data_IF_793936566604
#
_entry.id   IF_793936566604
#
_cell.length_a   1.000
_cell.length_b   1.000
_cell.length_c   1.000
_cell.angle_alpha   90.00
_cell.angle_beta   90.00
_cell.angle_gamma   90.00
#
_symmetry.space_group_name_H-M   'P 1'
#
loop_
_entity.id
_entity.type
_entity.pdbx_description
1 polymer ?
#
# COMPACT_ATOMS: atom_id res chain seq x y z
N UNK A 1 33.11 20.32 11.16
CA UNK A 1 31.59 20.41 10.25
C UNK A 1 31.24 18.90 9.66
N UNK A 2 29.79 18.46 10.00
CA UNK A 2 29.72 17.12 9.71
C UNK A 2 29.27 17.13 8.42
N UNK A 3 29.71 16.03 7.20
CA UNK A 3 29.44 15.50 6.67
C UNK A 3 27.38 15.89 6.20
N UNK A 4 26.81 15.94 5.04
CA UNK A 4 25.76 16.33 5.27
C UNK A 4 24.87 14.41 4.91
N UNK A 5 23.90 14.34 5.88
CA UNK A 5 22.97 13.17 5.45
C UNK A 5 22.98 13.09 4.35
N UNK A 6 23.39 11.32 3.73
CA UNK A 6 23.55 10.56 2.65
C UNK A 6 21.38 11.02 2.34
N UNK A 7 21.51 11.36 0.48
CA UNK A 7 20.35 11.63 0.37
C UNK A 7 19.15 10.06 0.82
N UNK A 8 18.15 10.61 1.52
CA UNK A 8 17.36 9.30 1.74
C UNK A 8 16.68 8.61 0.19
N UNK A 9 17.17 7.59 0.19
CA UNK A 9 16.58 6.72 -1.12
C UNK A 9 15.69 6.21 -1.16
N UNK A 10 14.38 6.19 -1.54
CA UNK A 10 12.90 5.49 -1.35
C UNK A 10 13.34 3.77 -1.59
N UNK A 11 12.65 3.15 -0.30
CA UNK A 11 12.35 1.80 -0.19
C UNK A 11 10.98 1.27 -0.46
N UNK A 12 10.84 -0.27 -0.03
CA UNK A 12 9.69 -0.84 0.36
C UNK A 12 8.99 -0.55 1.63
N UNK A 13 10.30 -0.60 2.40
CA UNK A 13 9.74 -0.48 3.83
C UNK A 13 9.48 0.66 4.10
N UNK A 14 9.60 1.94 3.67
CA UNK A 14 9.13 2.86 3.71
C UNK A 14 7.98 3.49 3.12
N UNK A 15 7.90 2.76 1.87
CA UNK A 15 6.42 2.57 1.24
C UNK A 15 5.10 2.28 1.98
N UNK A 16 5.66 1.30 2.77
CA UNK A 16 4.45 0.31 3.75
C UNK A 16 4.74 0.58 5.16
N UNK A 17 5.79 1.80 5.73
CA UNK A 17 5.55 2.10 7.01
C UNK A 17 4.36 3.33 7.32
N UNK A 18 3.44 3.02 8.42
CA UNK A 18 2.18 3.75 8.70
C UNK A 18 2.82 5.24 9.45
N UNK A 19 4.04 4.92 9.59
CA UNK A 19 4.59 6.59 10.07
C UNK A 19 5.25 7.50 8.61
N UNK A 20 4.77 6.65 7.67
CA UNK A 20 5.47 7.04 6.53
C UNK A 20 4.44 8.78 6.13
N UNK A 21 4.54 10.15 5.83
CA UNK A 21 4.12 11.24 5.65
C UNK A 21 3.12 11.18 4.44
N UNK A 22 1.64 10.94 4.21
CA UNK A 22 0.94 11.20 2.98
C UNK A 22 1.12 11.83 1.82
N UNK A 23 1.76 12.94 1.93
CA UNK A 23 2.54 13.82 0.88
C UNK A 23 3.89 12.94 0.65
N UNK A 24 4.64 12.46 1.07
CA UNK A 24 5.66 11.72 0.73
C UNK A 24 4.90 10.54 0.19
N UNK A 25 3.98 9.83 0.26
CA UNK A 25 3.43 8.60 -0.37
C UNK A 25 3.14 9.28 -1.60
N UNK A 26 2.51 10.25 -1.59
CA UNK A 26 2.20 10.18 -3.29
C UNK A 26 3.10 10.94 -4.08
N UNK A 27 4.32 11.55 -3.71
CA UNK A 27 5.89 11.34 -4.39
C UNK A 27 6.31 10.20 -4.92
N UNK A 28 6.23 9.40 -3.67
CA UNK A 28 6.81 7.76 -4.41
C UNK A 28 5.91 7.31 -5.02
N UNK A 29 4.59 7.08 -5.30
CA UNK A 29 3.58 6.83 -5.99
C UNK A 29 3.83 7.22 -7.37
N UNK A 30 4.27 8.72 -7.86
CA UNK A 30 4.54 9.58 -8.81
C UNK A 30 5.99 8.69 -9.45
N UNK A 31 6.75 9.09 -8.66
CA UNK A 31 8.62 8.66 -8.90
C UNK A 31 8.68 7.90 -9.37
N UNK A 32 8.37 6.51 -8.76
CA UNK A 32 8.64 5.13 -8.36
C UNK A 32 7.54 4.39 -8.33
N UNK A 33 7.38 4.08 -10.03
CA UNK A 33 6.30 3.23 -9.88
C UNK A 33 6.36 1.70 -9.70
N UNK A 34 7.77 0.96 -9.11
CA UNK A 34 8.29 -0.17 -8.72
C UNK A 34 7.77 -0.23 -6.99
N UNK A 35 7.61 1.29 -6.44
CA UNK A 35 6.80 1.12 -5.27
C UNK A 35 5.78 1.33 -4.89
N UNK A 36 4.54 1.06 -5.94
CA UNK A 36 3.35 0.90 -5.59
C UNK A 36 2.69 0.21 -5.62
N UNK A 37 3.00 -0.89 -5.66
CA UNK A 37 2.80 -2.17 -4.76
C UNK A 37 3.45 -1.96 -3.50
N UNK A 38 4.37 -1.73 -2.96
CA UNK A 38 4.31 -1.47 -1.26
C UNK A 38 3.33 -0.67 -0.73
N UNK A 39 3.03 0.53 -1.32
CA UNK A 39 1.90 1.62 -0.90
C UNK A 39 0.47 1.25 -0.88
N UNK A 40 0.28 0.27 -1.71
CA UNK A 40 -1.50 -0.61 -1.40
C UNK A 40 -1.07 -0.95 0.45
N UNK A 41 0.13 -1.58 0.47
CA UNK A 41 0.07 -2.55 1.49
C UNK A 41 0.21 -0.92 3.06
N UNK A 42 0.32 -0.25 2.39
CA UNK A 42 0.43 1.07 3.88
C UNK A 42 -1.05 1.60 4.18
N UNK A 43 -0.96 1.63 5.58
CA UNK A 43 -2.69 1.95 6.23
C UNK A 43 -2.37 3.58 6.45
N UNK A 44 -1.98 3.97 5.96
CA UNK A 44 -2.00 5.62 5.89
C UNK A 44 -1.94 6.20 4.61
N UNK A 45 -2.51 5.23 3.23
CA UNK A 45 -2.44 5.46 2.12
C UNK A 45 -3.68 5.94 2.24
N UNK A 46 -4.67 6.86 1.58
CA UNK A 46 -5.61 7.44 1.12
C UNK A 46 -6.29 6.66 -0.28
N UNK A 47 -7.71 6.63 -0.05
CA UNK A 47 -8.09 5.86 -0.91
C UNK A 47 -8.37 6.67 -2.42
N UNK A 48 -8.20 7.85 -2.50
CA UNK A 48 -7.94 8.91 -3.42
C UNK A 48 -5.71 8.10 -4.13
N UNK A 49 -5.43 7.68 -2.87
CA UNK A 49 -3.62 7.45 -3.59
C UNK A 49 -3.96 6.10 -4.02
N UNK A 50 -4.62 5.01 -3.60
CA UNK A 50 -5.37 3.71 -3.81
C UNK A 50 -5.69 4.06 -5.39
N UNK A 51 -6.78 4.53 -6.01
CA UNK A 51 -7.46 4.66 -6.74
C UNK A 51 -6.09 5.36 -7.95
N UNK A 52 -5.31 6.47 -7.84
CA UNK A 52 -4.23 6.53 -8.53
C UNK A 52 -3.34 5.66 -9.25
N UNK A 53 -3.02 5.10 -7.91
CA UNK A 53 -2.01 3.73 -7.74
C UNK A 53 -2.98 2.90 -8.98
N UNK A 54 -4.34 2.55 -8.75
CA UNK A 54 -4.97 1.51 -9.55
C UNK A 54 -4.37 1.87 -11.19
N UNK A 55 -5.43 3.44 -11.53
CA UNK A 55 -5.31 3.61 -12.39
C UNK A 55 -3.64 3.22 -13.39
N UNK A 56 -3.04 4.07 -12.24
CA UNK A 56 -1.68 4.34 -13.05
C UNK A 56 -0.82 3.23 -13.36
N UNK A 57 -0.87 1.89 -12.42
CA UNK A 57 -0.54 0.46 -12.27
C UNK A 57 0.43 0.09 -12.22
N UNK A 58 1.48 -0.80 -12.12
CA UNK A 58 3.32 -0.93 -11.99
C UNK A 58 2.96 -2.30 -11.71
N UNK A 59 4.52 -2.47 -11.36
CA UNK A 59 5.13 -3.95 -11.11
C UNK A 59 3.91 -4.67 -9.68
N UNK A 60 3.17 -5.58 -9.76
CA UNK A 60 3.28 -6.04 -9.17
C UNK A 60 1.54 -5.01 -8.32
N UNK A 61 1.40 -4.23 -8.61
CA UNK A 61 0.31 -3.63 -8.67
C UNK A 61 -1.10 -4.20 -8.31
N UNK A 62 -1.46 -4.68 -9.09
CA UNK A 62 -2.82 -5.80 -9.43
C UNK A 62 -2.49 -6.95 -8.77
N UNK A 63 -1.68 -7.58 -8.14
CA UNK A 63 -1.40 -8.78 -7.22
C UNK A 63 -1.49 -8.26 -6.21
N UNK A 64 -1.11 -6.64 -5.32
CA UNK A 64 -1.13 -6.36 -4.59
C UNK A 64 -2.57 -5.51 -3.70
N UNK A 65 -3.68 -5.11 -5.16
CA UNK A 65 -4.60 -4.67 -4.67
C UNK A 65 -5.62 -5.40 -4.74
N UNK A 66 -5.64 -6.75 -5.31
CA UNK A 66 -6.62 -8.16 -5.61
C UNK A 66 -6.18 -8.55 -3.80
N UNK A 67 -5.14 -8.69 -3.23
CA UNK A 67 -4.30 -8.84 -1.63
C UNK A 67 -5.38 -8.26 -0.63
N UNK A 68 -5.53 -7.08 -0.83
CA UNK A 68 -5.99 -5.97 -0.72
C UNK A 68 -7.64 -6.37 -0.32
N UNK A 69 -8.12 -6.09 -1.14
CA UNK A 69 -9.46 -6.26 -1.11
C UNK A 69 -9.95 -7.67 -0.65
N UNK A 70 -9.16 -8.75 -1.30
CA UNK A 70 -10.06 -10.07 -0.89
C UNK A 70 -9.82 -10.11 0.94
N UNK A 71 -8.48 -9.43 1.89
CA UNK A 71 -8.39 -9.26 2.89
C UNK A 71 -9.39 -8.71 3.72
N UNK A 72 -9.66 -6.97 2.97
CA UNK A 72 -11.00 -6.65 3.38
C UNK A 72 -12.07 -7.33 3.19
N UNK A 73 -12.61 -7.89 2.28
CA UNK A 73 -13.68 -8.73 2.11
C UNK A 73 -13.87 -9.94 2.94
N UNK A 74 -12.75 -10.67 3.06
CA UNK A 74 -12.68 -11.69 4.70
C UNK A 74 -13.07 -11.13 6.27
N UNK A 75 -12.35 -9.83 6.27
CA UNK A 75 -12.73 -8.88 7.21
C UNK A 75 -14.34 -8.16 7.68
N UNK A 76 -15.09 -7.80 6.53
CA UNK A 76 -15.81 -7.85 6.16
C UNK A 76 -16.87 -9.12 6.28
N UNK A 77 -16.75 -10.45 6.19
CA UNK A 77 -17.34 -11.22 6.55
C UNK A 77 -17.45 -11.69 7.86
N UNK A 78 -16.30 -11.67 8.41
CA UNK A 78 -16.16 -11.77 9.89
C UNK A 78 -17.11 -10.90 11.09
N UNK A 79 -17.06 -9.36 10.22
CA UNK A 79 -17.34 -8.67 11.56
C UNK A 79 -19.16 -8.76 10.97
N UNK A 80 -19.24 -9.59 9.94
CA UNK A 80 -20.85 -9.48 9.61
C UNK A 80 -21.69 -10.38 9.87
N UNK A 81 -21.20 -11.39 10.77
CA UNK A 81 -21.35 -13.15 11.20
C UNK A 81 -21.41 -13.73 9.82
N UNK A 82 -20.96 -14.02 9.18
CA UNK A 82 -20.93 -14.53 7.90
C UNK A 82 -20.03 -15.92 8.04
N UNK A 83 -19.66 -16.35 8.99
CA UNK A 83 -18.93 -17.80 9.34
C UNK A 83 -19.20 -18.90 9.25
N UNK A 84 -19.30 -18.80 7.70
CA UNK A 84 -19.68 -20.32 7.30
C UNK A 84 -18.64 -20.89 7.55
N UNK A 85 -18.05 -21.74 8.71
CA UNK A 85 -16.82 -22.85 8.68
C UNK A 85 -17.32 -23.86 8.16
N UNK A 86 -16.86 -24.42 6.76
CA UNK A 86 -16.44 -25.61 6.35
C UNK A 86 -15.26 -25.65 5.70
N UNK A 87 -14.21 -26.16 6.11
CA UNK A 87 -13.41 -26.94 5.55
C UNK A 87 -13.01 -28.22 6.33
N UNK A 88 -13.34 -29.16 5.54
CA UNK A 88 -13.40 -30.46 5.50
C UNK A 88 -11.55 -30.74 5.74
#
# INVERSE_FOLDING_TARGET
MSPPAPPLVPTPLMACDPATDPSLLWQLARDEPELRRWIVANPAASASLLEFISQAGGPGVREALTLLLDSLEERADLLSGKYTGEHD
#
